data_IF_548158791004
#
_entry.id   IF_548158791004
#
_cell.length_a   1.000
_cell.length_b   1.000
_cell.length_c   1.000
_cell.angle_alpha   90.00
_cell.angle_beta   90.00
_cell.angle_gamma   90.00
#
_symmetry.space_group_name_H-M   'P 1'
#
loop_
_entity.id
_entity.type
_entity.pdbx_description
1 polymer ?
#
# COMPACT_ATOMS: atom_id res chain seq x y z
N UNK A 1 -10.82 -8.19 23.11
CA UNK A 1 -9.49 -7.64 24.11
C UNK A 1 -8.03 -7.74 22.48
N UNK A 2 -8.62 -9.01 22.38
CA UNK A 2 -7.50 -9.37 21.31
C UNK A 2 -7.45 -9.03 19.82
N UNK A 3 -8.61 -9.54 19.71
CA UNK A 3 -8.90 -9.35 17.90
C UNK A 3 -9.02 -7.49 17.68
N UNK A 4 -9.83 -7.30 18.88
CA UNK A 4 -9.94 -5.54 18.96
C UNK A 4 -8.96 -4.54 18.85
N UNK A 5 -7.84 -5.21 19.35
CA UNK A 5 -6.50 -4.33 19.71
C UNK A 5 -5.59 -4.63 17.80
N UNK A 6 -5.84 -5.77 17.10
CA UNK A 6 -5.60 -6.15 16.28
C UNK A 6 -5.82 -5.39 15.19
N UNK A 7 -7.63 -5.18 15.06
CA UNK A 7 -8.48 -4.48 14.43
C UNK A 7 -7.91 -3.03 14.40
N UNK A 8 -7.74 -2.10 15.26
CA UNK A 8 -7.19 -1.10 15.91
C UNK A 8 -6.20 -0.55 14.96
N UNK A 9 -5.19 -1.41 15.36
CA UNK A 9 -3.60 -1.61 14.75
C UNK A 9 -3.62 -1.48 13.06
N UNK A 10 -4.17 -2.39 12.52
CA UNK A 10 -4.94 -2.48 10.91
C UNK A 10 -5.38 -1.25 10.59
N UNK A 11 -6.43 -0.53 11.31
CA UNK A 11 -6.88 0.35 10.72
C UNK A 11 -6.19 1.39 10.73
N UNK A 12 -5.23 1.80 11.72
CA UNK A 12 -3.96 3.13 12.04
C UNK A 12 -3.06 3.06 11.16
N UNK A 13 -2.90 1.97 11.07
CA UNK A 13 -1.68 1.13 9.86
C UNK A 13 -2.37 2.15 8.52
N UNK A 14 -3.64 1.35 7.95
CA UNK A 14 -4.25 2.21 7.03
C UNK A 14 -4.23 3.60 6.97
N UNK A 15 -4.85 4.04 8.02
CA UNK A 15 -4.73 5.31 7.87
C UNK A 15 -3.37 6.10 7.81
N UNK A 16 -2.49 5.68 8.20
CA UNK A 16 -1.34 6.56 8.09
C UNK A 16 -0.39 6.17 6.20
N UNK A 17 -0.72 4.95 6.31
CA UNK A 17 -0.15 3.75 4.86
C UNK A 17 -1.17 4.82 3.58
N UNK A 18 -2.41 5.27 3.73
CA UNK A 18 -3.09 5.97 2.86
C UNK A 18 -3.09 7.53 2.48
N UNK A 19 -2.84 8.14 3.93
CA UNK A 19 -2.31 9.38 4.48
C UNK A 19 -0.93 10.12 4.11
N UNK A 20 0.18 8.89 3.96
CA UNK A 20 1.39 9.32 3.96
C UNK A 20 1.10 9.99 2.17
N UNK A 21 2.10 11.64 2.75
CA UNK A 21 2.45 12.69 1.63
C UNK A 21 3.34 11.97 0.43
N UNK A 22 4.19 11.13 0.98
CA UNK A 22 5.45 10.50 -0.14
C UNK A 22 4.48 9.39 -1.00
N UNK A 23 5.16 8.85 -2.38
CA UNK A 23 4.77 7.78 -2.64
C UNK A 23 5.14 6.68 -2.20
N UNK A 24 4.34 5.78 -2.00
CA UNK A 24 4.57 4.43 -0.92
C UNK A 24 4.28 2.89 -2.11
N UNK A 25 5.00 2.59 -2.31
CA UNK A 25 4.90 1.26 -3.09
C UNK A 25 5.29 -0.23 -2.25
N UNK A 26 4.68 -1.02 -1.48
CA UNK A 26 4.90 -2.06 -1.22
C UNK A 26 4.79 -3.49 -2.27
N UNK A 27 5.59 -4.07 -2.09
CA UNK A 27 6.16 -5.47 -3.03
C UNK A 27 6.61 -6.24 -2.28
N UNK A 28 6.43 -7.72 -2.48
CA UNK A 28 7.06 -8.78 -1.98
C UNK A 28 8.72 -8.90 -2.09
N UNK A 29 8.81 -10.08 -1.59
CA UNK A 29 10.71 -11.14 -1.83
C UNK A 29 10.43 -10.74 -3.23
N UNK A 30 10.02 -10.96 -4.10
CA UNK A 30 10.18 -11.52 -5.27
C UNK A 30 9.65 -9.97 -6.46
N UNK A 31 10.03 -8.64 -5.88
CA UNK A 31 9.42 -7.25 -6.56
C UNK A 31 8.15 -7.49 -7.03
N UNK A 32 7.18 -7.93 -6.57
CA UNK A 32 5.80 -8.11 -7.07
C UNK A 32 5.13 -7.25 -6.54
N UNK A 33 4.42 -5.75 -6.60
CA UNK A 33 4.20 -5.36 -5.97
C UNK A 33 2.71 -5.39 -5.68
N UNK A 34 2.22 -5.36 -4.34
CA UNK A 34 1.29 -5.81 -3.45
C UNK A 34 0.16 -4.88 -2.88
N UNK A 35 0.88 -3.60 -2.62
CA UNK A 35 0.18 -2.43 -2.25
C UNK A 35 0.67 -0.99 -2.66
N UNK A 36 -0.33 -0.43 -3.23
CA UNK A 36 0.25 1.10 -3.10
C UNK A 36 -0.74 1.89 -2.28
N UNK A 37 -0.42 3.44 -1.69
CA UNK A 37 -0.78 4.08 -1.43
C UNK A 37 -2.08 5.64 -2.31
N UNK A 38 -2.93 6.07 -1.86
CA UNK A 38 -3.44 6.96 -2.75
C UNK A 38 -2.17 8.25 -3.06
N UNK A 39 -1.49 8.69 -2.42
CA UNK A 39 -0.55 9.41 -3.15
C UNK A 39 0.25 9.20 -4.14
N UNK A 40 0.56 7.17 -4.43
CA UNK A 40 1.06 6.57 -5.69
C UNK A 40 0.10 7.11 -6.42
N UNK A 41 -1.32 6.50 -6.47
CA UNK A 41 -2.12 6.68 -7.29
C UNK A 41 -2.23 7.96 -7.80
N UNK A 42 -2.09 9.23 -7.07
CA UNK A 42 -2.40 10.70 -7.61
C UNK A 42 -0.82 10.72 -8.05
N UNK A 43 -0.05 10.52 -8.03
CA UNK A 43 1.48 11.22 -8.40
C UNK A 43 1.94 10.36 -9.43
N UNK A 44 1.55 9.08 -9.68
CA UNK A 44 1.87 8.28 -11.03
C UNK A 44 0.89 8.39 -12.27
N UNK A 45 -0.09 8.60 -11.05
CA UNK A 45 -1.40 8.25 -12.22
C UNK A 45 -2.12 7.11 -12.22
N UNK A 46 -1.03 5.55 -12.22
CA UNK A 46 -1.61 4.31 -12.44
C UNK A 46 -2.76 4.34 -10.72
N UNK A 47 -3.86 3.53 -11.23
CA UNK A 47 -4.77 2.60 -10.17
C UNK A 47 -4.34 1.83 -9.71
N UNK A 48 -4.66 1.22 -8.43
CA UNK A 48 -4.01 0.53 -7.79
C UNK A 48 -4.04 -0.76 -8.46
N UNK A 49 -5.51 -1.44 -9.40
CA UNK A 49 -6.01 -2.66 -9.59
C UNK A 49 -4.92 -2.71 -11.18
N UNK A 50 -4.12 -1.34 -11.67
CA UNK A 50 -3.44 -1.80 -12.97
C UNK A 50 -1.67 -1.84 -11.93
N UNK A 51 -1.25 -1.73 -10.84
CA UNK A 51 -0.05 -2.11 -10.54
C UNK A 51 0.31 -3.37 -9.41
N UNK A 52 -0.89 -3.42 -8.96
CA UNK A 52 -0.91 -4.62 -8.13
C UNK A 52 -0.55 -5.87 -9.08
N UNK A 53 0.23 -6.77 -9.26
CA UNK A 53 0.51 -8.11 -9.47
C UNK A 53 1.80 -7.46 -10.18
N UNK A 54 2.16 -6.02 -10.77
CA UNK A 54 3.43 -5.78 -11.43
C UNK A 54 4.60 -6.45 -10.87
N UNK A 55 5.99 -6.35 -11.57
CA UNK A 55 7.21 -7.06 -11.04
C UNK A 55 8.06 -5.77 -11.62
N UNK A 56 8.34 -5.12 -10.45
CA UNK A 56 9.31 -3.66 -10.93
C UNK A 56 10.42 -4.26 -11.04
N UNK A 57 11.43 -5.40 -10.85
CA UNK A 57 12.42 -5.88 -10.72
C UNK A 57 13.14 -6.63 -12.34
N UNK A 58 12.32 -6.18 -13.24
CA UNK A 58 12.50 -6.81 -14.76
C UNK A 58 13.76 -6.21 -15.61
#
# INVERSE_FOLDING_TARGET
VAEEALRSGEERYRELFENANDVIFLHDLKGVVVAINRAAEYLTGYTRNEVIGIALMT
#
